data_IF_414935996008
#
_entry.id   IF_414935996008
#
_cell.length_a   1.000
_cell.length_b   1.000
_cell.length_c   1.000
_cell.angle_alpha   90.00
_cell.angle_beta   90.00
_cell.angle_gamma   90.00
#
_symmetry.space_group_name_H-M   'P 1'
#
loop_
_entity.id
_entity.type
_entity.pdbx_description
1 polymer ?
#
# COMPACT_ATOMS: atom_id res chain seq x y z
N UNK A 1 -62.45 37.02 -50.30
CA UNK A 1 -60.93 36.70 -50.87
C UNK A 1 -60.53 35.59 -50.15
N UNK A 2 -60.34 34.48 -51.43
CA UNK A 2 -60.39 32.72 -50.89
C UNK A 2 -58.96 32.94 -51.83
N UNK A 3 -57.76 32.72 -51.28
CA UNK A 3 -57.12 32.01 -51.53
C UNK A 3 -57.11 29.99 -51.84
N UNK A 4 -57.83 30.46 -52.77
CA UNK A 4 -57.49 28.84 -53.75
C UNK A 4 -56.26 28.57 -54.59
N UNK A 5 -55.48 28.66 -53.33
CA UNK A 5 -54.01 27.68 -53.95
C UNK A 5 -53.56 27.23 -55.07
N UNK A 6 -53.05 27.65 -55.85
CA UNK A 6 -52.45 26.86 -57.18
C UNK A 6 -52.61 25.38 -57.09
N UNK A 7 -53.15 24.75 -57.62
CA UNK A 7 -53.42 23.70 -57.56
C UNK A 7 -52.44 23.07 -58.59
N UNK A 8 -51.25 23.00 -58.43
CA UNK A 8 -50.42 22.48 -59.47
C UNK A 8 -51.17 21.65 -59.84
N UNK A 9 -51.53 21.62 -61.49
CA UNK A 9 -51.58 20.94 -62.28
C UNK A 9 -50.84 19.93 -62.80
N UNK A 10 -50.69 18.90 -61.78
CA UNK A 10 -49.38 17.86 -61.83
C UNK A 10 -49.70 17.64 -63.41
N UNK A 11 -48.23 17.78 -64.53
CA UNK A 11 -48.33 17.27 -65.91
C UNK A 11 -48.57 16.29 -66.11
N UNK A 12 -49.15 15.78 -66.43
CA UNK A 12 -49.26 14.38 -67.15
C UNK A 12 -48.09 14.00 -68.01
N UNK A 13 -46.79 14.06 -67.78
CA UNK A 13 -45.52 13.70 -68.99
C UNK A 13 -46.01 12.22 -69.09
N UNK A 14 -46.70 12.00 -70.25
CA UNK A 14 -47.07 10.98 -70.48
C UNK A 14 -45.56 11.00 -71.77
N UNK A 15 -45.34 9.64 -71.07
CA UNK A 15 -43.68 9.90 -71.92
C UNK A 15 -43.95 8.84 -72.85
N UNK A 16 -44.20 9.02 -73.69
CA UNK A 16 -44.89 8.09 -75.25
C UNK A 16 -43.44 7.43 -75.42
N UNK A 17 -42.99 6.71 -75.84
CA UNK A 17 -42.07 5.57 -76.73
C UNK A 17 -41.83 6.17 -77.98
N UNK A 18 -40.64 6.43 -78.79
CA UNK A 18 -40.32 6.87 -79.95
C UNK A 18 -39.66 6.06 -80.97
N UNK A 19 -40.18 5.85 -81.90
CA UNK A 19 -40.12 4.67 -83.02
C UNK A 19 -39.44 5.80 -84.33
N UNK A 20 -38.86 5.64 -85.44
CA UNK A 20 -38.09 5.79 -86.34
C UNK A 20 -39.66 6.86 -87.02
N UNK A 21 -39.41 8.05 -87.02
CA UNK A 21 -40.57 9.27 -87.38
C UNK A 21 -41.43 9.39 -86.55
N UNK A 22 -41.75 9.43 -85.33
CA UNK A 22 -42.57 9.75 -84.39
C UNK A 22 -43.12 8.72 -82.92
N UNK A 23 -44.10 8.93 -81.96
CA UNK A 23 -44.27 8.42 -81.34
C UNK A 23 -45.23 6.92 -81.25
N UNK A 24 -45.23 6.08 -80.49
CA UNK A 24 -45.77 5.11 -80.97
C UNK A 24 -47.21 5.15 -80.87
N UNK A 25 -47.48 4.78 -81.96
CA UNK A 25 -48.99 5.21 -82.35
C UNK A 25 -50.37 4.23 -81.49
N UNK A 26 -50.00 3.09 -81.30
CA UNK A 26 -50.72 1.84 -80.11
C UNK A 26 -50.90 2.98 -78.48
N UNK A 27 -49.79 3.04 -78.45
CA UNK A 27 -49.55 3.94 -77.06
C UNK A 27 -50.16 5.45 -76.76
N UNK A 28 -50.14 5.84 -77.97
CA UNK A 28 -50.84 7.36 -78.21
C UNK A 28 -52.19 7.07 -78.23
N UNK A 29 -53.17 5.63 -78.96
CA UNK A 29 -54.16 5.56 -79.03
C UNK A 29 -55.23 5.19 -77.72
N UNK A 30 -54.20 4.15 -77.26
CA UNK A 30 -54.31 3.98 -75.76
C UNK A 30 -54.46 5.05 -74.89
N UNK A 31 -53.65 5.56 -74.61
CA UNK A 31 -53.29 7.39 -73.96
C UNK A 31 -54.97 8.11 -73.75
N UNK A 32 -54.85 8.40 -75.35
CA UNK A 32 -55.92 9.36 -75.35
C UNK A 32 -57.63 8.65 -75.05
N UNK A 33 -58.40 7.37 -75.62
CA UNK A 33 -58.87 6.35 -74.77
C UNK A 33 -59.01 6.10 -73.56
N UNK A 34 -58.04 6.31 -73.15
CA UNK A 34 -58.15 6.73 -70.93
C UNK A 34 -58.19 7.44 -70.73
N UNK A 35 -57.77 8.88 -71.47
CA UNK A 35 -58.19 10.05 -70.88
C UNK A 35 -59.27 10.88 -71.50
N UNK A 36 -60.05 10.30 -72.19
CA UNK A 36 -61.49 10.43 -72.94
C UNK A 36 -62.15 9.85 -72.08
N UNK A 37 -61.97 8.69 -71.52
CA UNK A 37 -62.48 7.90 -70.23
C UNK A 37 -62.72 8.09 -69.24
N UNK A 38 -61.10 9.08 -68.82
CA UNK A 38 -61.30 9.93 -67.56
C UNK A 38 -62.13 11.10 -67.49
N UNK A 39 -62.08 12.01 -68.28
CA UNK A 39 -62.65 13.26 -69.05
C UNK A 39 -64.28 12.61 -68.72
N UNK A 40 -64.71 12.11 -69.32
CA UNK A 40 -65.70 11.52 -69.24
C UNK A 40 -66.35 11.34 -67.79
N UNK A 41 -65.77 10.63 -67.08
CA UNK A 41 -66.51 9.82 -65.62
C UNK A 41 -66.06 11.39 -64.48
N UNK A 42 -64.97 12.21 -65.07
CA UNK A 42 -64.93 13.48 -64.65
C UNK A 42 -66.32 14.88 -64.42
N UNK A 43 -66.79 14.65 -65.47
CA UNK A 43 -68.09 15.33 -66.36
C UNK A 43 -69.24 14.61 -65.80
N UNK A 44 -69.08 13.41 -65.45
CA UNK A 44 -70.06 12.94 -64.47
C UNK A 44 -70.33 13.05 -63.11
N UNK A 45 -69.21 12.91 -62.66
CA UNK A 45 -69.02 13.22 -61.28
C UNK A 45 -69.22 15.02 -61.05
N UNK A 46 -68.79 15.86 -62.26
CA UNK A 46 -68.98 17.16 -61.58
C UNK A 46 -70.85 17.59 -62.29
N UNK A 47 -70.74 16.56 -62.99
CA UNK A 47 -72.59 17.13 -63.29
C UNK A 47 -73.40 16.34 -62.24
N UNK A 48 -73.38 15.23 -61.92
CA UNK A 48 -73.60 14.40 -60.35
C UNK A 48 -73.72 15.82 -59.11
N UNK A 49 -72.25 16.57 -59.00
CA UNK A 49 -72.08 17.27 -58.09
C UNK A 49 -72.89 18.39 -58.57
N UNK A 50 -73.05 19.19 -59.25
CA UNK A 50 -73.85 20.52 -59.44
C UNK A 50 -75.32 19.92 -59.27
N UNK A 51 -76.07 18.64 -59.64
CA UNK A 51 -76.92 18.32 -58.93
C UNK A 51 -77.19 18.06 -58.00
N UNK A 52 -76.27 17.81 -56.71
CA UNK A 52 -76.17 18.20 -55.45
C UNK A 52 -76.24 19.35 -55.10
N UNK A 53 -75.27 20.18 -55.56
CA UNK A 53 -75.77 21.47 -54.73
C UNK A 53 -76.73 22.28 -55.51
N UNK A 54 -77.60 22.22 -56.55
CA UNK A 54 -78.54 22.44 -56.76
C UNK A 54 -80.14 22.22 -56.20
N UNK A 55 -80.12 20.53 -55.45
CA UNK A 55 -80.57 19.72 -54.80
C UNK A 55 -80.52 20.50 -53.21
N UNK A 56 -79.61 20.75 -52.56
CA UNK A 56 -79.21 21.29 -51.36
C UNK A 56 -79.48 22.84 -51.63
N UNK A 57 -79.26 24.05 -52.34
CA UNK A 57 -79.73 25.31 -52.57
C UNK A 57 -81.31 25.02 -52.41
N UNK A 58 -81.85 24.10 -53.42
CA UNK A 58 -83.39 24.35 -53.21
C UNK A 58 -84.21 23.58 -51.76
N UNK A 59 -83.35 22.75 -50.74
CA UNK A 59 -83.90 22.37 -49.82
C UNK A 59 -83.38 23.41 -48.79
N UNK A 60 -82.90 24.30 -49.23
CA UNK A 60 -81.89 25.63 -48.10
C UNK A 60 -83.08 26.85 -47.91
N UNK A 61 -83.16 26.84 -49.40
CA UNK A 61 -84.69 27.72 -49.97
C UNK A 61 -85.73 27.53 -49.16
N UNK A 62 -86.36 25.96 -49.36
CA UNK A 62 -87.00 25.68 -48.15
C UNK A 62 -87.50 26.10 -47.26
N UNK A 63 -86.28 25.50 -46.45
CA UNK A 63 -86.10 25.57 -45.21
C UNK A 63 -86.04 26.89 -44.48
N UNK A 64 -85.73 28.08 -45.19
CA UNK A 64 -85.57 29.71 -45.49
C UNK A 64 -86.94 30.07 -45.15
N UNK A 65 -87.38 29.37 -46.35
CA UNK A 65 -89.43 29.91 -46.33
C UNK A 65 -89.87 29.49 -45.46
N UNK A 66 -89.63 28.32 -44.92
CA UNK A 66 -90.45 27.67 -43.58
C UNK A 66 -90.12 27.65 -42.44
N UNK A 67 -88.56 28.48 -42.03
CA UNK A 67 -88.52 29.55 -40.90
C UNK A 67 -89.03 30.66 -40.74
N UNK A 68 -89.15 31.54 -41.96
CA UNK A 68 -89.77 32.85 -42.25
C UNK A 68 -91.53 32.53 -42.05
N UNK A 69 -91.97 31.45 -42.06
CA UNK A 69 -93.16 31.26 -42.32
C UNK A 69 -93.57 30.75 -41.07
N UNK A 70 -93.08 30.02 -40.19
CA UNK A 70 -92.80 29.82 -38.75
C UNK A 70 -92.59 30.85 -37.71
N UNK A 71 -92.06 32.09 -38.06
CA UNK A 71 -91.66 33.10 -37.59
C UNK A 71 -93.00 34.07 -38.00
N UNK A 72 -93.44 34.57 -38.88
CA UNK A 72 -94.64 34.83 -39.11
C UNK A 72 -95.94 34.34 -37.88
N UNK A 73 -95.69 33.31 -38.29
CA UNK A 73 -97.13 32.17 -36.79
C UNK A 73 -96.19 32.75 -35.76
N UNK A 74 -95.74 32.65 -35.00
CA UNK A 74 -95.18 33.07 -33.95
C UNK A 74 -95.54 34.75 -33.80
N UNK A 75 -94.52 35.52 -34.51
CA UNK A 75 -95.26 36.67 -33.99
C UNK A 75 -96.96 37.12 -33.64
N UNK A 76 -97.32 36.41 -34.88
CA UNK A 76 -99.07 36.47 -34.91
C UNK A 76 -99.48 36.20 -33.71
N UNK A 77 -98.88 34.54 -33.22
CA UNK A 77 -99.56 34.20 -31.92
C UNK A 77 -98.54 35.12 -30.74
N UNK A 78 -97.36 35.71 -30.89
CA UNK A 78 -96.96 36.59 -29.92
C UNK A 78 -97.60 38.03 -29.23
N UNK A 79 -98.58 38.62 -30.83
CA UNK A 79 -99.26 39.91 -30.77
C UNK A 79 -101.06 39.88 -30.75
N UNK A 80 -101.46 38.79 -30.62
CA UNK A 80 -102.76 38.07 -30.10
C UNK A 80 -102.49 38.07 -28.40
N UNK A 81 -103.70 38.86 -28.32
CA UNK A 81 -103.95 39.19 -26.74
C UNK A 81 -104.10 37.86 -26.18
N UNK A 82 -103.27 37.16 -25.23
CA UNK A 82 -103.56 36.27 -24.58
C UNK A 82 -104.43 35.51 -23.69
N UNK A 83 -105.35 34.67 -23.81
CA UNK A 83 -106.41 34.59 -23.25
C UNK A 83 -106.00 33.49 -21.87
N UNK A 84 -107.23 34.21 -21.20
CA UNK A 84 -106.77 33.37 -19.95
C UNK A 84 -106.49 32.03 -19.73
N UNK A 85 -106.93 31.44 -20.12
CA UNK A 85 -107.27 29.86 -21.00
C UNK A 85 -105.67 29.18 -21.07
N UNK A 86 -105.01 29.97 -22.41
CA UNK A 86 -103.88 29.92 -23.10
C UNK A 86 -102.88 30.31 -22.00
N UNK A 87 -103.00 31.33 -21.11
CA UNK A 87 -101.57 31.40 -20.11
C UNK A 87 -101.62 30.55 -19.37
N UNK A 88 -102.61 29.53 -18.77
CA UNK A 88 -102.16 28.19 -18.14
C UNK A 88 -101.94 27.35 -18.67
N UNK A 89 -102.23 26.72 -20.02
CA UNK A 89 -101.21 25.98 -20.64
C UNK A 89 -100.03 26.54 -20.85
N UNK A 90 -99.46 27.76 -21.82
CA UNK A 90 -98.54 28.14 -21.43
C UNK A 90 -97.04 27.97 -20.15
N UNK A 91 -97.71 28.88 -19.09
CA UNK A 91 -97.16 28.54 -17.85
C UNK A 91 -96.88 26.51 -17.59
N UNK A 92 -97.78 25.79 -17.95
CA UNK A 92 -97.59 24.73 -17.83
C UNK A 92 -96.26 23.94 -19.03
N UNK A 93 -96.40 24.59 -20.29
CA UNK A 93 -95.43 24.29 -21.31
C UNK A 93 -93.65 25.11 -20.25
N UNK A 94 -93.78 26.04 -20.54
CA UNK A 94 -92.91 26.45 -19.69
C UNK A 94 -91.91 26.13 -18.33
N UNK A 95 -92.79 25.35 -17.75
CA UNK A 95 -92.77 24.78 -16.58
C UNK A 95 -91.65 23.15 -16.79
N UNK A 96 -92.76 22.48 -17.98
CA UNK A 96 -91.76 21.46 -18.71
C UNK A 96 -91.01 21.88 -19.17
N UNK A 97 -90.83 22.68 -19.94
CA UNK A 97 -89.05 23.17 -20.86
C UNK A 97 -88.13 23.64 -19.87
N UNK A 98 -88.26 24.33 -18.39
CA UNK A 98 -87.57 24.76 -17.55
C UNK A 98 -87.67 23.15 -16.78
N UNK A 99 -87.68 22.17 -17.00
CA UNK A 99 -87.73 21.00 -15.91
C UNK A 99 -86.75 19.98 -17.20
N UNK A 100 -86.91 20.13 -18.63
CA UNK A 100 -85.96 19.61 -19.41
C UNK A 100 -85.20 20.01 -19.33
N UNK A 101 -84.73 21.52 -19.42
CA UNK A 101 -83.45 22.36 -19.25
C UNK A 101 -82.48 21.81 -17.87
N UNK A 102 -83.26 22.07 -16.94
CA UNK A 102 -82.85 21.56 -15.69
C UNK A 102 -81.94 20.18 -15.80
N UNK A 103 -82.57 19.40 -16.28
CA UNK A 103 -82.64 17.71 -16.69
C UNK A 103 -80.64 17.77 -17.75
N UNK A 104 -81.00 18.58 -18.97
CA UNK A 104 -80.08 19.09 -19.48
C UNK A 104 -78.64 19.66 -18.87
N UNK A 105 -79.13 20.70 -17.86
CA UNK A 105 -77.94 20.99 -17.31
C UNK A 105 -77.15 19.66 -16.28
N UNK A 106 -77.86 19.69 -15.35
CA UNK A 106 -77.51 18.04 -14.32
C UNK A 106 -77.05 17.15 -15.81
N UNK A 107 -77.56 16.78 -16.90
CA UNK A 107 -77.00 15.46 -17.24
C UNK A 107 -75.51 16.06 -18.01
N UNK A 108 -75.34 17.47 -18.51
CA UNK A 108 -74.22 17.99 -19.06
C UNK A 108 -72.83 18.37 -18.05
N UNK A 109 -73.57 18.96 -16.61
CA UNK A 109 -72.98 19.05 -15.69
C UNK A 109 -72.20 17.57 -15.05
N UNK A 110 -72.98 16.66 -15.05
CA UNK A 110 -72.64 14.81 -14.97
C UNK A 110 -71.39 14.72 -15.52
N UNK A 111 -71.54 14.72 -17.09
CA UNK A 111 -70.87 13.99 -18.27
C UNK A 111 -69.38 15.16 -18.09
N UNK A 112 -69.59 16.04 -17.81
CA UNK A 112 -67.72 16.96 -17.73
C UNK A 112 -67.59 16.42 -16.37
N UNK A 113 -68.09 16.65 -15.38
CA UNK A 113 -67.48 16.10 -14.25
C UNK A 113 -66.58 14.19 -14.70
N UNK A 114 -67.47 13.77 -14.94
CA UNK A 114 -67.08 12.12 -15.27
C UNK A 114 -65.82 12.29 -16.64
N UNK A 115 -65.93 13.22 -16.92
CA UNK A 115 -64.76 13.20 -18.39
C UNK A 115 -63.53 13.68 -17.60
N UNK A 116 -63.81 14.85 -16.55
CA UNK A 116 -62.75 15.27 -15.35
C UNK A 116 -62.25 14.38 -14.76
N UNK A 117 -62.82 13.30 -14.24
CA UNK A 117 -62.40 12.03 -13.70
C UNK A 117 -61.67 11.03 -13.56
N UNK A 118 -61.92 10.79 -15.22
CA UNK A 118 -61.99 10.05 -16.26
C UNK A 118 -60.35 10.52 -16.69
N UNK A 119 -60.07 11.51 -16.65
CA UNK A 119 -58.71 12.14 -17.34
C UNK A 119 -58.10 12.19 -16.15
N UNK A 120 -58.23 12.53 -14.40
CA UNK A 120 -57.33 12.62 -13.16
C UNK A 120 -56.83 11.36 -12.98
N UNK A 121 -58.33 9.84 -13.65
CA UNK A 121 -57.01 8.77 -12.82
C UNK A 121 -56.71 8.26 -14.11
N UNK A 122 -56.41 8.64 -15.62
CA UNK A 122 -55.36 8.34 -16.55
C UNK A 122 -54.24 9.27 -16.06
N UNK A 123 -54.36 10.27 -15.95
CA UNK A 123 -53.05 10.94 -15.55
C UNK A 123 -52.60 10.44 -14.17
N UNK A 124 -53.26 10.05 -13.08
CA UNK A 124 -52.91 9.38 -11.36
C UNK A 124 -52.08 8.21 -12.09
N UNK A 125 -52.59 7.58 -12.80
CA UNK A 125 -52.04 5.96 -13.46
C UNK A 125 -51.26 6.38 -14.19
N UNK A 126 -50.63 6.92 -15.12
CA UNK A 126 -49.77 7.19 -15.85
C UNK A 126 -48.24 7.76 -14.77
N UNK A 127 -48.76 8.48 -13.85
CA UNK A 127 -47.62 9.06 -13.13
C UNK A 127 -47.58 8.08 -12.00
N UNK A 128 -48.62 6.95 -11.48
CA UNK A 128 -48.09 5.54 -11.00
C UNK A 128 -47.05 4.61 -12.09
N UNK A 129 -47.30 4.71 -12.92
CA UNK A 129 -46.75 3.80 -13.90
C UNK A 129 -45.20 3.90 -14.32
N UNK A 130 -45.17 5.84 -14.61
CA UNK A 130 -43.71 6.21 -14.83
C UNK A 130 -42.65 5.68 -13.03
N UNK A 131 -42.95 5.98 -11.77
CA UNK A 131 -42.36 5.92 -11.04
C UNK A 131 -42.38 4.72 -10.70
N UNK A 132 -43.45 3.76 -10.63
CA UNK A 132 -43.15 2.29 -10.79
C UNK A 132 -41.91 1.68 -11.51
N UNK A 133 -41.80 2.25 -12.78
CA UNK A 133 -40.61 1.68 -13.67
C UNK A 133 -39.33 2.86 -13.05
N UNK A 134 -39.54 4.04 -12.53
CA UNK A 134 -38.34 4.65 -12.11
C UNK A 134 -38.04 4.00 -10.90
N UNK A 135 -38.56 3.19 -10.00
CA UNK A 135 -37.96 2.48 -8.76
C UNK A 135 -37.23 1.19 -9.51
N UNK A 136 -37.81 0.20 -10.10
CA UNK A 136 -37.75 -0.42 -10.86
C UNK A 136 -36.25 -0.36 -11.19
N UNK A 137 -36.00 0.92 -12.25
CA UNK A 137 -34.80 0.78 -13.05
C UNK A 137 -33.75 1.57 -11.68
N UNK A 138 -33.78 2.04 -10.61
CA UNK A 138 -33.13 2.56 -9.42
C UNK A 138 -32.57 1.19 -8.66
N UNK A 139 -33.79 0.77 -8.60
CA UNK A 139 -33.33 -0.68 -8.02
C UNK A 139 -32.58 -2.04 -8.73
N UNK A 140 -32.11 -1.90 -10.07
CA UNK A 140 -32.29 -2.57 -10.76
C UNK A 140 -30.06 -2.07 -10.91
N UNK A 141 -30.52 -0.94 -10.98
CA UNK A 141 -28.93 0.01 -10.82
C UNK A 141 -28.05 -0.23 -9.38
N UNK A 142 -29.03 -0.48 -8.32
CA UNK A 142 -28.11 -1.15 -7.07
C UNK A 142 -27.64 -2.36 -7.33
N UNK A 143 -28.80 -3.34 -7.45
CA UNK A 143 -28.19 -4.81 -7.98
C UNK A 143 -27.30 -5.14 -8.31
N UNK A 144 -27.19 -4.26 -9.65
CA UNK A 144 -26.03 -4.29 -10.47
C UNK A 144 -24.55 -3.57 -10.18
N UNK A 145 -25.00 -2.50 -9.27
CA UNK A 145 -23.58 -1.71 -8.24
C UNK A 145 -23.22 -2.53 -7.73
N UNK A 146 -24.15 -3.61 -6.86
CA UNK A 146 -23.59 -4.40 -5.70
C UNK A 146 -22.79 -5.81 -6.17
N UNK A 147 -23.18 -6.09 -7.25
CA UNK A 147 -22.97 -7.24 -7.85
C UNK A 147 -21.21 -7.07 -8.56
N UNK A 148 -21.34 -5.87 -8.90
CA UNK A 148 -19.88 -5.01 -9.60
C UNK A 148 -18.69 -4.74 -7.94
N UNK A 149 -19.39 -4.55 -7.24
CA UNK A 149 -18.85 -3.81 -6.05
C UNK A 149 -17.74 -5.17 -5.48
N UNK A 150 -19.18 -5.87 -5.19
CA UNK A 150 -18.80 -7.50 -4.50
C UNK A 150 -17.77 -8.67 -5.28
N UNK A 151 -17.66 -8.08 -6.65
CA UNK A 151 -17.25 -9.03 -7.85
C UNK A 151 -15.46 -8.47 -7.87
N UNK A 152 -15.62 -7.00 -7.64
CA UNK A 152 -14.56 -6.40 -7.18
C UNK A 152 -13.32 -6.52 -5.61
N UNK A 153 -14.56 -6.64 -4.96
CA UNK A 153 -13.96 -6.77 -2.93
C UNK A 153 -13.30 -8.61 -3.17
N UNK A 154 -14.46 -9.51 -4.38
CA UNK A 154 -13.86 -10.81 -3.95
C UNK A 154 -12.01 -11.06 -5.25
N UNK A 155 -12.00 -10.30 -6.34
CA UNK A 155 -11.04 -9.86 -6.99
C UNK A 155 -9.58 -9.72 -5.90
N UNK A 156 -10.44 -8.57 -5.52
CA UNK A 156 -9.23 -7.60 -4.49
C UNK A 156 -8.68 -8.67 -3.42
N UNK A 157 -9.74 -9.65 -2.83
CA UNK A 157 -9.29 -10.16 -1.77
C UNK A 157 -8.59 -11.38 -2.14
N UNK A 158 -8.78 -11.97 -3.21
CA UNK A 158 -7.73 -13.18 -3.55
C UNK A 158 -6.43 -12.85 -3.98
N UNK A 159 -6.09 -11.44 -4.86
CA UNK A 159 -4.72 -10.59 -4.77
C UNK A 159 -4.43 -10.75 -3.79
N UNK A 160 -5.14 -9.69 -2.72
CA UNK A 160 -4.43 -10.19 -1.52
C UNK A 160 -3.89 -11.05 -0.94
N UNK A 161 -4.43 -12.07 -0.91
CA UNK A 161 -4.64 -13.40 -0.04
C UNK A 161 -3.45 -13.81 -1.22
N UNK A 162 -3.18 -13.80 -2.51
CA UNK A 162 -2.03 -14.68 -3.32
C UNK A 162 -1.04 -13.51 -3.02
N UNK A 163 -0.62 -12.60 -2.63
CA UNK A 163 0.49 -12.15 -2.35
C UNK A 163 1.01 -12.13 -1.37
N UNK A 164 -0.12 -12.10 -0.02
CA UNK A 164 0.53 -12.12 0.74
C UNK A 164 0.74 -14.18 1.30
N UNK A 165 0.76 -14.87 0.19
CA UNK A 165 1.35 -16.15 0.61
C UNK A 165 2.31 -15.86 -0.32
N UNK A 166 2.80 -15.48 -1.02
CA UNK A 166 4.26 -15.40 -2.02
C UNK A 166 4.63 -14.39 -1.03
N UNK A 167 4.28 -13.38 -0.49
CA UNK A 167 5.57 -12.38 0.76
C UNK A 167 6.04 -13.57 1.67
N UNK A 168 4.69 -14.48 2.21
CA UNK A 168 5.72 -15.11 3.25
C UNK A 168 5.98 -16.31 2.67
N UNK A 169 6.06 -16.62 1.42
CA UNK A 169 7.12 -17.95 1.04
C UNK A 169 8.24 -16.89 0.57
N UNK A 170 8.27 -15.57 0.20
CA UNK A 170 9.98 -15.20 0.22
C UNK A 170 10.70 -14.96 1.82
N UNK A 171 9.95 -14.68 2.71
CA UNK A 171 10.11 -14.22 3.86
C UNK A 171 10.71 -15.85 4.42
N UNK A 172 10.13 -16.82 4.41
CA UNK A 172 10.59 -18.05 4.58
C UNK A 172 11.78 -18.32 3.87
N UNK A 173 11.88 -17.92 2.35
CA UNK A 173 13.24 -18.49 1.42
C UNK A 173 14.33 -17.74 1.80
N UNK A 174 14.08 -16.08 2.14
CA UNK A 174 15.33 -15.42 2.95
C UNK A 174 15.91 -16.00 4.47
N UNK A 175 14.87 -16.41 4.98
CA UNK A 175 14.99 -16.55 6.45
C UNK A 175 15.48 -18.03 6.40
N UNK A 176 15.98 -19.21 5.68
CA UNK A 176 16.06 -20.46 5.64
C UNK A 176 17.87 -19.75 4.60
N UNK A 177 18.08 -18.89 3.89
CA UNK A 177 19.00 -18.49 3.45
C UNK A 177 19.79 -18.06 4.27
N UNK A 178 19.30 -17.09 5.55
CA UNK A 178 19.87 -16.63 6.29
C UNK A 178 20.42 -17.56 7.45
N UNK A 179 19.73 -18.11 7.63
CA UNK A 179 20.40 -19.43 8.51
C UNK A 179 21.12 -20.44 7.61
N UNK A 180 21.02 -20.75 6.79
CA UNK A 180 22.41 -21.82 5.98
C UNK A 180 23.90 -20.88 6.06
N UNK A 181 23.67 -19.59 5.71
CA UNK A 181 24.32 -18.58 5.88
C UNK A 181 25.12 -18.77 7.20
N UNK A 182 24.60 -18.56 8.24
CA UNK A 182 25.03 -18.74 10.11
C UNK A 182 25.50 -19.74 10.61
N UNK A 183 25.34 -20.70 9.79
CA UNK A 183 25.48 -22.22 9.71
C UNK A 183 26.62 -22.55 9.28
N UNK A 184 27.05 -21.92 8.05
CA UNK A 184 27.89 -22.08 7.41
C UNK A 184 29.70 -21.14 7.59
N UNK A 185 28.97 -19.61 8.43
CA UNK A 185 29.87 -18.78 9.02
C UNK A 185 30.31 -19.08 10.22
N UNK A 186 29.63 -20.00 10.98
CA UNK A 186 29.97 -20.95 12.52
C UNK A 186 30.78 -21.80 11.96
N UNK A 187 30.68 -22.49 11.01
CA UNK A 187 31.11 -23.61 10.77
C UNK A 187 32.88 -23.40 10.38
N UNK A 188 32.57 -22.52 9.52
CA UNK A 188 34.50 -22.12 9.20
C UNK A 188 35.14 -21.47 10.16
N UNK A 189 34.30 -20.32 11.36
CA UNK A 189 34.49 -19.72 12.21
C UNK A 189 35.38 -21.08 12.97
N UNK A 190 34.32 -22.12 13.41
CA UNK A 190 34.96 -23.07 14.14
C UNK A 190 36.14 -23.69 13.98
N UNK A 191 36.20 -23.97 12.45
CA UNK A 191 37.85 -24.43 11.80
C UNK A 191 38.98 -23.79 12.33
N UNK A 192 38.34 -22.29 11.68
CA UNK A 192 39.56 -21.44 11.51
C UNK A 192 40.13 -21.49 13.29
N UNK A 193 39.09 -21.44 13.89
CA UNK A 193 40.00 -21.05 15.28
C UNK A 193 40.12 -22.43 15.92
N UNK A 194 39.39 -23.13 15.57
CA UNK A 194 40.00 -24.98 15.92
C UNK A 194 42.05 -24.83 15.66
N UNK A 195 41.80 -24.85 14.10
CA UNK A 195 43.52 -24.75 13.42
C UNK A 195 44.18 -23.71 14.29
N UNK A 196 44.23 -22.35 14.73
CA UNK A 196 44.22 -21.27 14.99
C UNK A 196 45.00 -21.65 16.65
N UNK A 197 44.31 -22.53 17.68
CA UNK A 197 44.29 -22.98 18.67
C UNK A 197 45.22 -24.10 18.70
N UNK A 198 44.76 -25.07 17.81
CA UNK A 198 46.18 -26.05 17.91
C UNK A 198 47.12 -25.45 17.34
N UNK A 199 47.55 -24.63 16.32
CA UNK A 199 48.99 -24.08 16.06
C UNK A 199 49.46 -23.67 17.34
N UNK A 200 48.85 -22.54 18.23
CA UNK A 200 48.83 -21.67 19.32
C UNK A 200 49.52 -22.98 20.16
N UNK A 201 48.82 -23.85 20.08
CA UNK A 201 49.20 -24.59 21.35
C UNK A 201 50.73 -25.56 21.11
N UNK A 202 50.82 -25.66 19.53
CA UNK A 202 51.87 -26.01 19.00
C UNK A 202 53.25 -25.40 19.51
N UNK A 203 53.13 -24.06 19.12
CA UNK A 203 54.12 -23.26 19.29
C UNK A 203 54.47 -22.97 20.72
N UNK A 204 53.08 -22.93 21.88
CA UNK A 204 53.41 -23.01 23.60
C UNK A 204 54.23 -24.30 23.89
N UNK A 205 53.61 -25.41 23.39
CA UNK A 205 54.90 -26.57 23.63
C UNK A 205 55.90 -26.71 23.30
N UNK A 206 56.08 -26.11 21.99
CA UNK A 206 57.40 -25.94 21.24
C UNK A 206 58.76 -25.72 22.15
N UNK A 207 57.94 -24.15 22.69
CA UNK A 207 58.60 -22.89 23.31
C UNK A 207 58.85 -23.93 25.47
N UNK A 208 57.67 -24.36 25.60
CA UNK A 208 58.16 -25.18 27.00
C UNK A 208 58.86 -25.87 27.00
N UNK A 209 59.08 -26.86 25.49
CA UNK A 209 59.72 -27.95 25.40
C UNK A 209 61.47 -27.13 25.44
N UNK A 210 61.70 -26.40 24.75
CA UNK A 210 62.74 -25.25 24.44
C UNK A 210 63.40 -24.87 26.13
N UNK A 211 62.44 -24.24 26.81
CA UNK A 211 62.33 -23.44 27.82
C UNK A 211 63.25 -24.87 29.08
N UNK A 212 62.31 -26.35 28.79
CA UNK A 212 62.89 -27.25 29.92
C UNK A 212 64.04 -27.95 29.60
N UNK A 213 64.44 -27.97 28.29
CA UNK A 213 65.96 -28.36 28.05
C UNK A 213 66.41 -27.12 27.96
N UNK A 214 67.12 -26.22 27.88
CA UNK A 214 67.27 -25.11 28.40
C UNK A 214 67.94 -25.32 29.77
N UNK A 215 66.55 -25.23 30.82
CA UNK A 215 66.63 -25.07 32.04
C UNK A 215 67.40 -26.29 32.49
N UNK A 216 67.28 -27.61 32.08
CA UNK A 216 68.08 -28.75 31.99
C UNK A 216 69.40 -29.18 32.13
N UNK A 217 69.69 -28.02 30.96
CA UNK A 217 71.33 -27.80 30.12
C UNK A 217 71.58 -27.24 31.34
N UNK A 218 71.29 -25.90 31.94
CA UNK A 218 71.75 -24.66 32.80
C UNK A 218 72.02 -25.95 34.18
N UNK A 219 71.00 -26.70 34.38
CA UNK A 219 70.77 -27.37 35.74
C UNK A 219 72.17 -28.14 35.21
N UNK A 220 72.56 -29.19 34.33
CA UNK A 220 73.59 -30.29 34.57
C UNK A 220 75.15 -29.46 34.27
N UNK A 221 75.04 -27.75 34.15
CA UNK A 221 76.22 -27.10 33.57
C UNK A 221 76.65 -27.01 35.06
N UNK A 222 75.64 -26.22 35.89
CA UNK A 222 75.46 -25.80 37.31
C UNK A 222 76.15 -27.30 38.22
N UNK A 223 75.56 -28.02 38.17
CA UNK A 223 76.09 -29.66 38.25
C UNK A 223 77.54 -29.55 38.87
N UNK A 224 78.14 -30.19 36.97
CA UNK A 224 79.19 -29.99 36.93
C UNK A 224 79.95 -28.95 37.53
N UNK A 225 79.61 -27.71 37.22
CA UNK A 225 80.76 -26.63 37.82
C UNK A 225 80.63 -26.86 39.77
N UNK A 226 79.43 -27.21 39.99
CA UNK A 226 79.12 -27.90 41.42
C UNK A 226 80.65 -28.38 41.70
N UNK A 227 80.27 -29.62 41.09
CA UNK A 227 81.39 -30.63 40.94
C UNK A 227 83.07 -30.76 41.04
N UNK A 228 82.80 -29.94 40.04
CA UNK A 228 84.17 -29.07 39.72
C UNK A 228 84.98 -28.54 40.93
N UNK A 229 83.97 -27.28 41.49
CA UNK A 229 84.48 -26.09 42.45
C UNK A 229 84.48 -27.19 44.12
N UNK A 230 83.50 -28.57 44.39
CA UNK A 230 83.59 -29.54 45.09
C UNK A 230 85.19 -29.87 44.98
N UNK A 231 85.59 -30.43 43.90
CA UNK A 231 86.82 -31.27 43.83
C UNK A 231 88.01 -30.54 44.27
N UNK A 232 88.33 -29.18 43.71
CA UNK A 232 88.96 -28.34 43.46
C UNK A 232 88.92 -28.17 45.59
N UNK A 233 87.74 -27.56 46.06
CA UNK A 233 88.01 -27.61 47.17
C UNK A 233 88.39 -28.98 48.00
N UNK A 234 87.96 -30.11 47.74
CA UNK A 234 88.80 -31.05 48.64
C UNK A 234 90.24 -31.54 48.00
N UNK A 235 90.94 -30.89 47.11
CA UNK A 235 92.22 -30.92 46.53
C UNK A 235 93.09 -30.03 47.67
N UNK A 236 92.12 -28.40 47.31
CA UNK A 236 92.81 -27.64 48.23
C UNK A 236 92.68 -27.88 49.66
N UNK A 237 91.77 -28.27 50.54
CA UNK A 237 91.59 -29.20 51.87
C UNK A 237 92.95 -30.25 51.61
N UNK A 238 92.78 -31.18 51.16
CA UNK A 238 93.85 -32.09 51.15
C UNK A 238 95.20 -31.77 51.37
N UNK A 239 95.87 -30.71 50.39
CA UNK A 239 97.05 -29.84 50.51
C UNK A 239 97.10 -29.23 51.85
N UNK A 240 95.69 -28.18 52.56
CA UNK A 240 95.57 -27.82 53.96
C UNK A 240 96.09 -28.76 54.49
N UNK A 241 95.53 -29.96 54.60
CA UNK A 241 95.69 -31.09 55.59
C UNK A 241 97.44 -31.65 55.73
N UNK A 242 97.91 -31.69 54.54
CA UNK A 242 98.97 -32.09 54.33
C UNK A 242 100.36 -30.83 54.76
N UNK A 243 100.03 -29.72 54.58
CA UNK A 243 100.96 -28.65 55.08
C UNK A 243 100.89 -28.28 56.52
N UNK A 244 99.47 -28.69 57.21
CA UNK A 244 99.46 -28.33 58.58
C UNK A 244 100.05 -29.73 59.20
N UNK A 245 99.70 -31.22 58.69
CA UNK A 245 100.67 -31.93 59.10
C UNK A 245 102.43 -31.71 59.06
N UNK A 246 102.45 -31.24 58.00
CA UNK A 246 104.41 -30.89 57.90
C UNK A 246 104.41 -29.56 58.98
N UNK A 247 103.19 -29.06 59.31
CA UNK A 247 103.93 -27.67 59.96
C UNK A 247 104.06 -28.29 61.77
N UNK A 248 102.33 -29.58 61.98
CA UNK A 248 102.49 -29.86 63.30
C UNK A 248 104.23 -31.00 63.47
N UNK A 249 104.58 -31.53 62.57
CA UNK A 249 106.03 -32.02 62.18
C UNK A 249 107.04 -31.24 62.69
N UNK A 250 106.94 -29.98 62.05
CA UNK A 250 108.12 -29.13 62.29
C UNK A 250 108.22 -28.46 63.39
N UNK A 251 106.47 -28.13 64.12
CA UNK A 251 106.76 -27.94 65.83
C UNK A 251 106.55 -28.90 66.52
N UNK A 252 106.64 -30.24 66.42
CA UNK A 252 107.03 -31.39 66.90
C UNK A 252 108.74 -31.39 67.41
N UNK A 253 109.53 -31.08 66.24
CA UNK A 253 110.86 -31.09 65.81
C UNK A 253 111.27 -29.79 66.57
N UNK A 254 110.53 -28.41 66.81
CA UNK A 254 111.15 -27.34 67.40
C UNK A 254 110.86 -27.89 68.53
N UNK A 255 110.03 -28.61 69.07
CA UNK A 255 109.83 -28.41 70.83
C UNK A 255 110.78 -29.89 71.21
N UNK A 256 111.10 -30.68 70.41
CA UNK A 256 111.63 -31.29 70.86
C UNK A 256 112.96 -31.10 70.54
N UNK A 257 113.62 -30.06 70.00
CA UNK A 257 114.73 -28.82 70.02
C UNK A 257 114.64 -28.51 70.89
N UNK A 258 113.30 -27.38 71.66
CA UNK A 258 113.66 -26.76 73.34
C UNK A 258 114.03 -27.67 74.27
N UNK A 259 113.39 -29.14 74.04
CA UNK A 259 113.17 -29.92 75.06
C UNK A 259 114.73 -30.63 75.18
N UNK A 260 115.47 -30.33 74.16
CA UNK A 260 116.36 -31.07 74.32
C UNK A 260 117.53 -29.86 74.83
N UNK A 261 117.05 -28.63 74.91
CA UNK A 261 117.63 -27.85 75.64
C UNK A 261 116.97 -26.60 76.81
N UNK A 262 116.72 -27.85 77.36
CA UNK A 262 116.45 -27.53 78.51
C UNK A 262 117.36 -27.91 79.80
N UNK A 263 118.56 -28.94 79.82
CA UNK A 263 119.54 -28.44 80.53
C UNK A 263 120.65 -27.64 80.43
N UNK A 264 120.45 -26.57 79.42
CA UNK A 264 121.44 -25.92 79.34
C UNK A 264 121.15 -23.96 79.38
N UNK A 265 120.15 -23.98 80.47
CA UNK A 265 120.11 -22.21 81.03
C UNK A 265 119.58 -22.49 82.52
N UNK A 266 120.75 -22.76 82.30
CA UNK A 266 120.74 -22.59 84.29
C UNK A 266 122.53 -21.67 84.62
N UNK A 267 122.18 -20.56 84.21
CA UNK A 267 122.87 -19.35 84.76
C UNK A 267 123.15 -18.50 84.04
N UNK A 268 122.28 -17.44 83.69
CA UNK A 268 122.06 -15.93 83.74
C UNK A 268 121.12 -14.84 84.14
N UNK A 269 121.18 -14.78 85.25
CA UNK A 269 120.40 -13.88 86.61
C UNK A 269 120.54 -12.67 85.16
N UNK A 270 120.05 -10.92 85.18
CA UNK A 270 118.99 -10.62 85.95
C UNK A 270 118.19 -9.56 85.39
N UNK A 271 117.12 -9.40 85.85
CA UNK A 271 116.31 -8.03 85.58
C UNK A 271 116.20 -6.86 84.56
N UNK A 272 114.92 -6.46 84.52
CA UNK A 272 114.52 -5.77 84.36
C UNK A 272 112.93 -5.30 83.86
N UNK A 273 111.70 -5.12 84.68
CA UNK A 273 110.61 -4.58 84.35
C UNK A 273 111.08 -3.21 83.65
N UNK A 274 109.52 -2.74 82.29
CA UNK A 274 109.10 -2.02 82.31
C UNK A 274 107.71 -1.76 81.43
N UNK A 275 106.49 -1.27 81.97
CA UNK A 275 105.40 -0.85 81.25
C UNK A 275 105.41 -0.14 80.41
N UNK A 276 104.70 0.40 79.46
CA UNK A 276 104.55 1.41 78.56
C UNK A 276 103.74 1.37 77.09
N UNK A 277 102.72 0.75 76.34
CA UNK A 277 101.69 2.08 76.34
C UNK A 277 102.63 2.78 75.40
N UNK A 278 102.41 3.69 74.16
CA UNK A 278 100.65 3.77 73.79
C UNK A 278 100.67 4.48 72.06
N UNK A 279 99.48 5.19 71.93
CA UNK A 279 99.35 6.07 70.72
C UNK A 279 98.96 5.82 69.42
N UNK A 280 98.34 5.29 68.96
CA UNK A 280 96.69 6.56 68.87
C UNK A 280 97.51 7.28 67.14
N UNK A 281 96.34 6.66 66.27
CA UNK A 281 95.27 7.79 65.70
C UNK A 281 95.29 8.92 65.03
N UNK A 282 94.92 8.90 63.79
CA UNK A 282 93.81 9.84 63.58
C UNK A 282 93.18 9.71 61.90
N UNK A 283 91.80 9.25 61.77
CA UNK A 283 91.13 10.04 61.41
C UNK A 283 90.88 11.62 60.62
N UNK A 284 89.68 11.50 59.89
CA UNK A 284 88.82 12.16 59.86
C UNK A 284 87.65 12.11 58.61
N UNK A 285 86.28 11.85 59.47
CA UNK A 285 85.11 12.10 58.69
C UNK A 285 84.56 13.24 58.32
N UNK A 286 83.20 12.74 56.92
CA UNK A 286 82.39 14.00 56.85
C UNK A 286 80.94 13.45 56.07
N UNK A 287 80.06 13.68 56.73
CA UNK A 287 78.66 13.03 56.56
C UNK A 287 77.80 13.94 55.15
N UNK A 288 76.84 13.42 54.93
CA UNK A 288 75.84 13.72 53.85
C UNK A 288 74.63 12.92 53.67
N UNK A 289 73.51 13.60 54.48
CA UNK A 289 72.10 12.52 54.40
C UNK A 289 71.71 12.69 53.18
N UNK A 290 71.13 11.71 52.29
CA UNK A 290 69.87 11.89 51.27
C UNK A 290 68.95 11.00 51.42
N UNK A 291 67.78 11.39 52.15
CA UNK A 291 66.34 11.13 51.60
C UNK A 291 65.71 10.29 50.41
N UNK A 292 65.44 9.41 50.09
CA UNK A 292 64.94 9.18 48.38
C UNK A 292 63.54 8.75 48.23
N UNK A 293 63.10 9.60 47.98
CA UNK A 293 61.31 10.12 47.91
C UNK A 293 60.89 9.25 47.06
N UNK A 294 59.95 8.46 47.46
CA UNK A 294 59.23 7.53 46.32
C UNK A 294 58.27 8.33 45.06
N UNK A 295 57.83 8.37 44.21
CA UNK A 295 57.22 9.04 43.38
C UNK A 295 56.42 8.19 43.40
N UNK A 296 55.18 9.11 43.54
CA UNK A 296 53.46 9.12 43.88
C UNK A 296 53.18 9.28 42.21
N UNK A 297 52.58 8.03 41.80
CA UNK A 297 51.12 7.82 40.87
C UNK A 297 51.24 9.07 39.38
N UNK A 298 51.37 8.37 38.41
CA UNK A 298 50.65 8.29 37.02
C UNK A 298 49.64 8.93 36.82
N UNK A 299 49.07 10.03 36.70
CA UNK A 299 47.91 10.43 35.96
C UNK A 299 46.84 9.71 35.49
N UNK A 300 46.20 9.40 35.65
CA UNK A 300 44.93 8.84 34.80
C UNK A 300 44.62 9.53 33.78
N UNK A 301 44.69 8.88 31.98
CA UNK A 301 44.26 9.48 30.85
C UNK A 301 42.39 9.32 30.91
N UNK A 302 41.20 10.17 30.72
CA UNK A 302 40.36 9.71 30.74
C UNK A 302 40.06 8.78 29.20
N UNK A 303 38.70 8.11 29.30
CA UNK A 303 38.50 7.70 28.10
C UNK A 303 37.91 8.21 27.07
N UNK A 304 38.18 7.83 25.90
CA UNK A 304 37.89 8.62 24.86
C UNK A 304 36.17 8.28 24.81
N UNK A 305 34.91 9.23 25.05
CA UNK A 305 33.84 9.56 24.48
C UNK A 305 33.45 8.77 23.05
N UNK A 306 32.76 8.00 22.99
CA UNK A 306 32.19 7.63 21.70
C UNK A 306 31.62 8.45 21.03
N UNK A 307 32.02 8.49 19.93
CA UNK A 307 31.32 9.62 18.70
C UNK A 307 30.21 8.68 17.97
N UNK A 308 29.13 8.76 19.23
CA UNK A 308 27.27 8.54 18.35
C UNK A 308 27.35 9.07 17.05
N UNK A 309 27.67 8.88 16.11
CA UNK A 309 26.87 9.19 14.40
C UNK A 309 25.28 8.55 15.23
N UNK A 310 24.61 9.57 14.23
CA UNK A 310 23.93 9.57 13.38
C UNK A 310 22.64 8.40 13.77
N UNK A 311 21.50 8.68 14.42
CA UNK A 311 19.96 8.47 13.47
C UNK A 311 18.72 9.88 13.61
#
# INVERSE_FOLDING_TARGET
MGHIEDRELVPLKADFDTVWYGYRRSQVKFYIQQTEAELRLVTEDRDSALSQVNELSTQLDQARAQVEELKAELDAQAQEPISTEALSDRMRRMVRLAQDEAKEIVASAQAASEHEWARSEQAAAELRNRYEKLVAEADEWRRQSEEQRNEMIARTRSEVQDMAKQAEQQRRQLDNEAEDRRVQVEHDFEVSMSARREEAMRILAEREQASRDEAQRRVREATAEGERRVLRADEYSATMHQTRQQLAEQVRAAQQILGNAEPFLVATETGSDTEGSDAYVANTVHNGESDVEVPKQRDEEPLPQEAEATV
#
